data_IF_635759490149
#
_entry.id   IF_635759490149
#
_cell.length_a   1.000
_cell.length_b   1.000
_cell.length_c   1.000
_cell.angle_alpha   90.00
_cell.angle_beta   90.00
_cell.angle_gamma   90.00
#
_symmetry.space_group_name_H-M   'P 1'
#
loop_
_entity.id
_entity.type
_entity.pdbx_description
1 polymer ?
#
# COMPACT_ATOMS: atom_id res chain seq x y z
N UNK A 1 12.85 -0.75 56.30
CA UNK A 1 12.06 -1.73 54.58
C UNK A 1 12.52 -0.95 53.60
N UNK A 2 13.72 -1.39 52.92
CA UNK A 2 14.09 -0.63 51.33
C UNK A 2 12.99 -1.00 50.12
N UNK A 3 12.37 -0.03 50.04
CA UNK A 3 11.47 -0.45 48.55
C UNK A 3 12.90 -0.23 47.24
N UNK A 4 12.54 -1.22 46.62
CA UNK A 4 13.45 -1.61 45.21
C UNK A 4 12.26 -1.23 44.54
N UNK A 5 13.38 -0.06 43.93
CA UNK A 5 12.56 0.21 42.34
C UNK A 5 13.08 -0.74 41.06
N UNK A 6 11.72 -1.40 40.66
CA UNK A 6 12.22 -2.54 39.99
C UNK A 6 12.34 -1.09 38.62
N UNK A 7 13.42 -1.67 38.04
CA UNK A 7 13.65 -0.49 36.52
C UNK A 7 12.81 -0.97 35.55
N UNK A 8 11.96 -0.04 34.99
CA UNK A 8 10.61 -0.51 33.95
C UNK A 8 11.30 -0.81 32.57
N UNK A 9 12.13 -1.80 31.90
CA UNK A 9 12.33 -1.76 30.85
C UNK A 9 11.54 -2.82 29.91
N UNK A 10 10.18 -3.12 30.19
CA UNK A 10 9.71 -3.90 29.90
C UNK A 10 8.35 -3.66 29.03
N UNK A 11 8.39 -2.82 28.47
CA UNK A 11 6.44 -2.07 27.70
C UNK A 11 7.44 -1.49 26.27
N UNK A 12 8.36 -1.08 26.12
CA UNK A 12 8.58 -0.39 24.63
C UNK A 12 10.13 -0.87 24.01
N UNK A 13 9.67 -1.89 23.01
CA UNK A 13 11.18 -3.03 22.86
C UNK A 13 11.85 -1.94 21.25
N UNK A 14 10.89 -0.75 20.57
CA UNK A 14 11.24 0.36 19.89
C UNK A 14 11.23 1.49 20.44
N UNK A 15 11.58 1.83 21.61
CA UNK A 15 12.17 2.94 22.02
C UNK A 15 13.41 3.07 21.32
N UNK A 16 13.69 4.90 20.57
CA UNK A 16 14.74 5.44 20.50
C UNK A 16 14.88 4.67 18.95
N UNK A 17 14.04 3.99 18.53
CA UNK A 17 14.18 3.36 17.12
C UNK A 17 13.17 4.39 16.06
N UNK A 18 14.13 4.74 15.14
CA UNK A 18 13.24 5.53 13.78
C UNK A 18 12.63 4.51 12.89
N UNK A 19 11.46 4.55 12.32
CA UNK A 19 10.63 3.78 11.40
C UNK A 19 10.27 4.76 10.13
N UNK A 20 10.43 4.61 9.17
CA UNK A 20 9.66 4.99 8.07
C UNK A 20 8.79 4.49 7.36
N UNK A 21 7.25 4.98 7.74
CA UNK A 21 6.08 4.15 7.04
C UNK A 21 6.22 4.17 5.59
N UNK A 22 5.60 4.07 4.68
CA UNK A 22 5.81 4.55 3.57
C UNK A 22 4.48 4.41 2.41
N UNK A 23 3.21 4.04 3.34
CA UNK A 23 1.75 3.64 2.95
C UNK A 23 0.93 5.21 3.22
N UNK A 24 -0.20 5.47 2.20
CA UNK A 24 -0.98 6.41 1.84
C UNK A 24 -1.66 6.43 3.50
N UNK A 25 -1.78 7.62 3.52
CA UNK A 25 -2.13 8.44 4.53
C UNK A 25 -3.69 7.72 5.43
N UNK A 26 -4.16 7.15 5.55
CA UNK A 26 -5.63 6.07 5.76
C UNK A 26 -5.20 4.44 5.32
N UNK A 27 -4.24 4.37 5.31
CA UNK A 27 -3.63 2.63 5.42
C UNK A 27 -2.51 2.96 6.00
N UNK A 28 -1.63 4.16 6.38
CA UNK A 28 -0.40 4.00 7.48
C UNK A 28 -1.22 3.83 8.81
N UNK A 29 -2.25 3.99 9.33
CA UNK A 29 -3.04 3.98 10.85
C UNK A 29 -2.49 2.74 11.78
N UNK A 30 -2.77 1.53 11.10
CA UNK A 30 -2.44 0.12 11.81
C UNK A 30 -1.30 0.23 11.84
N UNK A 31 -0.33 -0.22 11.36
CA UNK A 31 1.18 -0.26 11.00
C UNK A 31 1.86 1.04 11.85
N UNK A 32 1.65 2.33 11.76
CA UNK A 32 2.31 3.63 12.66
C UNK A 32 1.71 3.34 13.76
N UNK A 33 0.28 3.04 14.38
CA UNK A 33 -0.15 2.90 15.32
C UNK A 33 0.77 1.86 16.50
N UNK A 34 0.75 0.72 15.97
CA UNK A 34 1.30 -0.45 16.59
C UNK A 34 2.41 -0.05 16.65
N UNK A 35 3.32 0.38 16.11
CA UNK A 35 5.14 0.99 16.06
C UNK A 35 4.85 1.95 16.85
N UNK A 36 4.37 2.88 17.35
CA UNK A 36 4.12 3.83 18.09
C UNK A 36 3.41 3.85 19.64
N UNK A 37 2.80 2.45 19.67
CA UNK A 37 2.79 1.56 21.48
C UNK A 37 3.77 1.19 21.73
N UNK A 38 4.82 0.69 20.80
CA UNK A 38 6.21 0.10 21.13
C UNK A 38 7.05 0.64 21.27
N UNK A 39 6.58 2.56 21.18
CA UNK A 39 7.59 3.28 21.84
C UNK A 39 8.55 3.67 20.60
N UNK A 40 8.17 3.26 19.30
CA UNK A 40 9.25 3.82 17.71
C UNK A 40 8.47 5.25 17.64
N UNK A 41 9.54 5.70 17.08
CA UNK A 41 9.28 7.12 16.83
C UNK A 41 9.22 7.24 15.21
N UNK A 42 7.94 7.09 14.79
CA UNK A 42 7.31 6.80 13.64
C UNK A 42 7.66 7.86 12.31
N UNK A 43 8.09 7.72 11.19
CA UNK A 43 8.08 8.64 9.95
C UNK A 43 7.47 8.01 9.27
N UNK A 44 6.44 9.04 8.73
CA UNK A 44 4.98 8.98 7.54
C UNK A 44 5.66 9.69 6.46
N UNK A 45 5.87 8.88 5.27
CA UNK A 45 6.17 9.54 3.76
C UNK A 45 5.48 8.66 3.12
N UNK A 46 4.44 9.22 2.21
CA UNK A 46 3.79 8.40 1.51
C UNK A 46 4.69 8.54 -0.07
N UNK A 47 4.66 7.23 0.00
CA UNK A 47 5.29 6.87 -1.35
C UNK A 47 4.57 6.98 -2.96
N UNK A 48 3.57 7.00 -2.29
CA UNK A 48 2.05 6.65 -3.20
C UNK A 48 0.87 7.84 -2.71
N UNK A 49 0.22 8.69 -3.90
CA UNK A 49 -0.95 9.45 -3.47
C UNK A 49 -2.26 8.75 -4.19
N UNK A 50 -3.75 8.63 -3.38
CA UNK A 50 -4.59 8.27 -4.78
C UNK A 50 -5.13 9.70 -4.38
N UNK A 51 -5.12 10.15 -6.27
CA UNK A 51 -5.82 11.17 -6.19
C UNK A 51 -7.02 11.69 -7.18
N UNK A 52 -8.11 12.58 -7.39
CA UNK A 52 -9.19 12.36 -8.05
C UNK A 52 -8.46 12.34 -9.33
N UNK A 53 -9.34 12.28 -10.50
CA UNK A 53 -9.17 11.99 -11.77
C UNK A 53 -9.13 13.66 -12.06
N UNK A 54 -8.70 14.01 -13.56
CA UNK A 54 -8.83 15.12 -13.73
C UNK A 54 -9.58 15.86 -14.13
N UNK A 55 -10.76 14.99 -14.62
CA UNK A 55 -12.25 15.38 -14.73
C UNK A 55 -12.60 14.21 -14.16
N UNK A 56 -14.25 14.45 -13.48
CA UNK A 56 -15.24 13.74 -13.01
C UNK A 56 -16.28 13.23 -14.24
N UNK A 57 -16.14 13.92 -15.18
CA UNK A 57 -17.42 14.65 -16.35
C UNK A 57 -17.35 12.74 -16.80
N UNK A 58 -16.07 11.93 -17.50
CA UNK A 58 -16.98 10.54 -17.71
C UNK A 58 -17.83 9.68 -16.81
N UNK A 59 -17.16 10.15 -15.57
CA UNK A 59 -18.11 9.19 -14.38
C UNK A 59 -19.48 9.54 -14.22
N UNK A 60 -19.56 10.85 -14.65
CA UNK A 60 -21.14 11.72 -14.23
C UNK A 60 -21.84 11.36 -15.23
N UNK A 61 -21.68 11.14 -17.03
CA UNK A 61 -21.70 10.87 -17.69
C UNK A 61 -22.37 9.42 -17.58
N UNK A 62 -21.71 8.28 -17.08
CA UNK A 62 -22.03 7.11 -16.98
C UNK A 62 -22.92 6.58 -15.41
N UNK A 63 -23.09 7.88 -14.67
CA UNK A 63 -24.35 7.70 -13.71
C UNK A 63 -25.21 8.40 -14.17
N UNK A 64 -25.88 8.90 -15.45
CA UNK A 64 -26.36 9.64 -16.04
C UNK A 64 -27.44 8.65 -17.17
N UNK A 65 -26.10 7.63 -17.64
CA UNK A 65 -26.98 6.54 -17.92
C UNK A 65 -26.94 4.93 -17.69
N UNK A 66 -26.81 5.40 -16.48
CA UNK A 66 -26.66 3.85 -15.74
C UNK A 66 -27.38 2.93 -15.50
N UNK A 67 -28.59 2.97 -16.08
CA UNK A 67 -29.76 2.32 -16.93
C UNK A 67 -29.69 1.47 -18.02
N UNK A 68 -28.31 1.88 -18.88
CA UNK A 68 -28.02 1.56 -19.83
C UNK A 68 -27.02 0.46 -19.72
N UNK A 69 -26.16 0.30 -18.70
CA UNK A 69 -25.56 -0.88 -18.75
C UNK A 69 -25.84 -2.19 -17.59
N UNK A 70 -25.46 -3.10 -17.85
CA UNK A 70 -25.74 -4.00 -17.45
C UNK A 70 -24.63 -4.94 -16.36
N UNK A 71 -23.98 -4.48 -16.73
CA UNK A 71 -22.59 -5.07 -15.83
C UNK A 71 -21.50 -3.91 -15.31
N UNK A 72 -21.44 -3.77 -14.09
CA UNK A 72 -20.46 -3.25 -13.52
C UNK A 72 -19.03 -3.90 -13.06
N UNK A 73 -17.90 -3.23 -13.47
CA UNK A 73 -16.31 -3.59 -13.06
C UNK A 73 -15.91 -3.21 -12.12
N UNK A 74 -15.34 -3.72 -11.06
CA UNK A 74 -14.15 -3.11 -10.36
C UNK A 74 -12.83 -3.96 -10.03
N UNK A 75 -11.80 -3.18 -9.69
CA UNK A 75 -11.01 -3.27 -10.11
C UNK A 75 -9.63 -3.51 -8.86
N UNK A 76 -10.22 -2.83 -8.27
CA UNK A 76 -9.70 -2.02 -6.68
C UNK A 76 -10.64 -1.52 -5.50
N UNK A 77 -10.34 -1.99 -3.98
CA UNK A 77 -11.08 -1.11 -3.20
C UNK A 77 -10.68 0.68 -3.62
N UNK A 78 -9.90 1.24 -3.92
CA UNK A 78 -9.52 2.62 -4.36
C UNK A 78 -10.81 2.87 -4.89
N UNK A 79 -10.72 1.98 -6.09
CA UNK A 79 -12.15 2.58 -7.03
C UNK A 79 -13.48 2.42 -7.26
N UNK A 80 -13.75 1.49 -5.72
CA UNK A 80 -14.98 1.38 -5.25
C UNK A 80 -15.42 2.83 -4.38
N UNK A 81 -14.00 3.22 -3.59
CA UNK A 81 -14.11 4.12 -2.46
C UNK A 81 -14.47 5.35 -3.69
N UNK A 82 -13.75 5.44 -4.78
CA UNK A 82 -14.16 6.54 -5.88
C UNK A 82 -15.48 6.77 -6.18
N UNK A 83 -15.84 5.29 -6.74
CA UNK A 83 -17.19 5.72 -7.28
C UNK A 83 -18.25 6.21 -6.31
N UNK A 84 -18.32 5.64 -4.91
CA UNK A 84 -19.31 5.38 -3.69
C UNK A 84 -18.99 7.32 -2.95
N UNK A 85 -17.91 7.47 -3.63
CA UNK A 85 -17.56 9.30 -2.58
C UNK A 85 -18.36 10.06 -4.06
N UNK A 86 -18.02 9.60 -5.48
CA UNK A 86 -18.53 10.45 -6.45
C UNK A 86 -20.18 10.37 -6.27
N UNK A 87 -20.88 9.30 -6.09
CA UNK A 87 -21.94 9.19 -5.92
C UNK A 87 -22.69 9.89 -5.12
N UNK A 88 -22.38 9.74 -3.89
CA UNK A 88 -22.82 10.70 -2.80
C UNK A 88 -22.77 12.21 -3.15
N UNK A 89 -21.85 12.60 -3.57
CA UNK A 89 -21.29 13.79 -3.86
C UNK A 89 -22.28 14.55 -4.88
N UNK A 90 -22.96 13.31 -5.81
CA UNK A 90 -24.45 13.49 -6.64
C UNK A 90 -25.70 13.49 -5.62
N UNK A 91 -25.69 12.92 -4.80
CA UNK A 91 -26.98 12.54 -3.67
C UNK A 91 -27.88 10.88 -4.83
N UNK A 92 -26.58 10.46 -5.18
CA UNK A 92 -27.18 8.75 -5.57
C UNK A 92 -26.95 7.86 -4.74
N UNK A 93 -27.67 7.07 -4.78
CA UNK A 93 -27.86 5.91 -3.78
C UNK A 93 -26.93 4.81 -4.12
N UNK A 94 -26.95 3.97 -3.74
CA UNK A 94 -26.37 2.76 -3.93
C UNK A 94 -27.20 1.67 -4.39
N UNK A 95 -28.06 1.60 -3.63
CA UNK A 95 -29.45 1.33 -4.43
C UNK A 95 -29.88 1.58 -6.22
N UNK A 96 -29.28 2.67 -6.52
CA UNK A 96 -29.28 2.70 -8.50
C UNK A 96 -28.13 1.72 -8.99
N UNK A 97 -27.45 0.97 -8.74
CA UNK A 97 -26.27 0.02 -8.87
C UNK A 97 -27.72 -1.02 -8.91
N UNK A 98 -28.60 -1.40 -8.01
CA UNK A 98 -29.14 -2.80 -8.39
C UNK A 98 -29.41 -3.51 -9.14
N UNK A 99 -29.78 -3.09 -10.02
CA UNK A 99 -29.61 -3.52 -11.78
C UNK A 99 -28.88 -4.15 -12.08
N UNK A 100 -27.52 -3.93 -11.58
CA UNK A 100 -26.33 -3.79 -12.15
C UNK A 100 -25.66 -5.24 -11.66
N UNK A 101 -24.86 -6.54 -12.57
CA UNK A 101 -24.30 -7.28 -12.34
C UNK A 101 -22.92 -6.85 -11.66
N UNK A 102 -22.52 -7.35 -10.41
CA UNK A 102 -21.15 -6.69 -10.10
C UNK A 102 -20.17 -7.73 -10.48
N UNK A 103 -18.75 -7.22 -10.79
CA UNK A 103 -17.62 -8.05 -10.31
C UNK A 103 -16.43 -7.11 -9.74
N UNK A 104 -15.88 -8.10 -9.28
CA UNK A 104 -14.66 -7.78 -8.12
C UNK A 104 -13.34 -8.36 -8.71
N UNK A 105 -12.53 -8.00 -8.69
CA UNK A 105 -11.47 -8.65 -9.06
C UNK A 105 -10.96 -9.65 -7.94
N UNK A 106 -10.97 -9.18 -6.69
CA UNK A 106 -10.95 -9.68 -5.21
C UNK A 106 -11.31 -9.75 -4.46
N UNK A 107 -10.92 -10.45 -3.07
CA UNK A 107 -11.80 -10.74 -1.85
C UNK A 107 -12.02 -9.27 -1.11
N UNK A 108 -10.97 -8.17 -1.01
CA UNK A 108 -10.67 -7.24 -0.69
C UNK A 108 -11.37 -5.81 -1.60
N UNK A 109 -12.10 -6.20 -3.00
CA UNK A 109 -12.90 -5.37 -3.51
C UNK A 109 -14.14 -5.49 -3.53
N UNK A 110 -14.31 -7.03 -3.29
CA UNK A 110 -15.80 -8.09 -2.93
C UNK A 110 -16.00 -7.11 -1.63
N UNK A 111 -15.61 -7.04 -0.38
CA UNK A 111 -15.88 -6.84 0.45
C UNK A 111 -16.21 -5.47 0.66
N UNK A 112 -15.51 -4.49 -0.05
CA UNK A 112 -15.35 -3.08 -0.11
C UNK A 112 -16.69 -2.92 -0.84
N UNK A 113 -17.20 -4.04 -1.89
CA UNK A 113 -18.70 -3.31 -2.33
C UNK A 113 -19.61 -3.83 -1.65
N UNK A 114 -19.76 -5.00 -1.04
CA UNK A 114 -20.79 -5.76 0.53
C UNK A 114 -20.91 -4.73 1.14
N UNK A 115 -19.83 -3.75 1.64
CA UNK A 115 -19.93 -2.59 2.66
C UNK A 115 -21.38 -1.55 2.30
N UNK A 116 -21.39 -1.48 0.90
CA UNK A 116 -22.67 -0.37 0.74
C UNK A 116 -24.22 -1.33 0.42
N UNK A 117 -24.25 -2.75 0.79
CA UNK A 117 -24.80 -3.23 0.57
C UNK A 117 -25.31 -3.84 -0.81
N UNK A 118 -24.52 -3.96 -1.74
CA UNK A 118 -24.28 -4.72 -3.00
C UNK A 118 -23.77 -5.93 -2.88
N UNK A 119 -24.67 -6.98 -4.06
CA UNK A 119 -24.10 -8.28 -3.74
C UNK A 119 -23.39 -8.49 -5.30
N UNK A 120 -22.03 -9.30 -5.19
CA UNK A 120 -21.02 -9.70 -6.17
C UNK A 120 -21.39 -10.56 -6.91
N UNK A 121 -21.75 -10.63 -8.24
CA UNK A 121 -22.07 -12.08 -9.00
C UNK A 121 -20.69 -12.98 -9.36
N UNK A 122 -19.64 -12.23 -9.88
CA UNK A 122 -18.69 -12.46 -10.30
C UNK A 122 -17.31 -11.96 -9.35
N UNK A 123 -16.20 -13.50 -8.59
CA UNK A 123 -15.22 -12.71 -8.50
C UNK A 123 -14.27 -13.86 -9.37
N UNK A 124 -13.33 -14.02 -9.22
CA UNK A 124 -12.10 -15.06 -10.56
C UNK A 124 -11.65 -15.57 -8.89
N UNK A 125 -11.17 -16.76 -9.03
CA UNK A 125 -9.97 -17.64 -8.29
C UNK A 125 -8.64 -16.76 -7.69
N UNK A 126 -8.33 -16.24 -9.16
CA UNK A 126 -7.03 -15.75 -9.33
C UNK A 126 -7.70 -14.27 -9.28
N UNK A 127 -6.71 -13.32 -8.84
CA UNK A 127 -7.40 -11.96 -8.15
C UNK A 127 -6.20 -11.31 -9.60
N UNK A 128 -6.23 -11.65 -10.98
CA UNK A 128 -5.65 -10.59 -12.00
C UNK A 128 -6.58 -10.45 -13.17
N UNK A 129 -6.22 -9.71 -13.71
CA UNK A 129 -7.09 -9.11 -15.10
C UNK A 129 -7.50 -10.34 -16.03
N UNK A 130 -6.69 -10.77 -15.74
CA UNK A 130 -6.98 -12.07 -17.05
C UNK A 130 -7.90 -12.89 -16.60
N UNK A 131 -8.28 -13.34 -15.43
CA UNK A 131 -9.12 -14.19 -14.81
C UNK A 131 -10.22 -13.72 -14.06
N UNK A 132 -10.41 -12.23 -14.45
CA UNK A 132 -11.65 -11.78 -14.75
C UNK A 132 -12.26 -11.68 -15.91
N UNK A 133 -11.37 -10.97 -17.03
CA UNK A 133 -11.90 -11.50 -18.94
C UNK A 133 -12.51 -13.33 -18.70
N UNK A 134 -11.50 -14.37 -18.04
CA UNK A 134 -11.88 -15.58 -18.45
C UNK A 134 -13.14 -15.61 -17.39
N UNK A 135 -13.50 -15.53 -16.21
CA UNK A 135 -14.91 -15.09 -15.69
C UNK A 135 -16.43 -14.33 -16.62
N UNK A 136 -16.01 -13.53 -17.06
CA UNK A 136 -16.82 -12.67 -17.64
C UNK A 136 -17.17 -13.00 -18.99
N UNK A 137 -16.50 -13.46 -20.12
CA UNK A 137 -16.14 -13.33 -21.92
C UNK A 137 -17.66 -14.05 -22.04
N UNK A 138 -18.13 -15.26 -21.24
CA UNK A 138 -19.55 -15.51 -21.43
C UNK A 138 -20.49 -15.41 -21.51
N UNK A 139 -20.29 -14.20 -19.99
CA UNK A 139 -21.47 -13.76 -19.37
C UNK A 139 -21.97 -12.42 -20.05
N UNK A 140 -21.09 -11.68 -21.01
CA UNK A 140 -20.66 -9.84 -21.18
C UNK A 140 -21.46 -9.80 -22.58
N UNK A 141 -21.26 -10.89 -23.69
CA UNK A 141 -22.17 -11.06 -25.15
C UNK A 141 -23.28 -10.22 -25.48
N UNK A 142 -23.04 -8.99 -26.10
CA UNK A 142 -23.52 -8.14 -26.76
C UNK A 142 -24.09 -6.99 -24.93
N UNK A 143 -23.44 -7.27 -23.86
CA UNK A 143 -24.07 -6.71 -23.08
C UNK A 143 -22.93 -5.24 -22.74
N UNK A 144 -23.74 -4.18 -22.16
CA UNK A 144 -22.59 -3.09 -22.04
C UNK A 144 -22.56 -3.25 -20.40
N UNK A 145 -20.88 -2.52 -20.61
CA UNK A 145 -19.96 -2.79 -19.22
C UNK A 145 -19.62 -1.11 -18.83
N UNK A 146 -19.75 -1.51 -17.70
CA UNK A 146 -18.74 -0.01 -16.83
C UNK A 146 -17.75 -0.71 -16.25
N UNK A 147 -16.32 -0.37 -16.41
CA UNK A 147 -15.53 -0.80 -15.73
C UNK A 147 -14.54 0.70 -15.30
N UNK A 148 -14.83 0.66 -13.72
CA UNK A 148 -13.85 1.46 -12.96
C UNK A 148 -12.48 1.01 -12.78
N UNK A 149 -11.85 1.91 -12.88
CA UNK A 149 -10.05 1.65 -12.57
C UNK A 149 -9.41 2.61 -12.46
N UNK A 150 -8.39 2.18 -11.60
CA UNK A 150 -7.43 3.76 -11.67
C UNK A 150 -7.12 4.04 -13.46
N UNK A 151 -6.46 4.85 -13.36
CA UNK A 151 -5.67 5.78 -14.51
C UNK A 151 -5.28 4.81 -15.24
N UNK A 152 -4.01 4.31 -14.19
CA UNK A 152 -2.49 3.82 -14.82
C UNK A 152 -2.80 2.30 -14.45
N UNK A 153 -3.69 1.94 -15.61
CA UNK A 153 -4.02 0.06 -15.47
C UNK A 153 -3.85 -0.53 -16.76
N UNK A 154 -3.34 -1.85 -16.91
CA UNK A 154 -3.44 -2.48 -18.30
C UNK A 154 -4.96 -2.25 -18.99
N UNK A 155 -4.54 -2.61 -20.46
CA UNK A 155 -5.83 -2.77 -20.82
C UNK A 155 -6.36 -4.08 -21.51
N UNK A 156 -5.80 -5.16 -20.05
CA UNK A 156 -6.47 -6.52 -20.64
C UNK A 156 -7.95 -6.68 -20.58
N UNK A 157 -8.48 -6.15 -19.65
CA UNK A 157 -9.78 -6.30 -19.44
C UNK A 157 -10.59 -5.83 -20.57
N UNK A 158 -10.50 -4.30 -21.28
CA UNK A 158 -11.72 -4.12 -22.04
C UNK A 158 -11.10 -4.26 -23.33
N UNK A 159 -10.17 -4.87 -23.48
CA UNK A 159 -9.44 -5.11 -24.80
C UNK A 159 -9.92 -6.54 -25.40
N UNK A 160 -10.39 -7.46 -24.12
CA UNK A 160 -10.52 -8.78 -24.57
C UNK A 160 -11.82 -9.06 -24.36
N UNK A 161 -11.80 -8.15 -23.23
CA UNK A 161 -14.26 -7.99 -22.99
C UNK A 161 -15.05 -7.40 -24.44
N UNK A 162 -13.87 -6.60 -25.28
CA UNK A 162 -14.55 -6.10 -26.58
C UNK A 162 -14.70 -7.38 -27.51
N UNK A 163 -14.11 -7.86 -27.43
CA UNK A 163 -13.42 -8.97 -28.37
C UNK A 163 -14.42 -10.08 -28.41
N UNK A 164 -15.45 -10.38 -27.35
CA UNK A 164 -16.51 -10.96 -27.60
C UNK A 164 -17.43 -10.03 -27.04
N UNK A 165 -17.92 -9.13 -28.15
CA UNK A 165 -19.09 -8.05 -28.66
C UNK A 165 -19.88 -7.52 -27.20
N UNK A 166 -19.04 -7.14 -26.62
CA UNK A 166 -19.06 -6.45 -25.27
C UNK A 166 -18.79 -5.24 -25.51
N UNK A 167 -19.86 -3.88 -24.94
CA UNK A 167 -19.74 -2.46 -25.46
C UNK A 167 -18.77 -2.17 -23.91
N UNK A 168 -17.49 -1.88 -23.91
CA UNK A 168 -16.53 -1.23 -22.48
C UNK A 168 -16.55 0.09 -22.36
N UNK A 169 -16.94 1.18 -21.28
CA UNK A 169 -16.85 2.14 -21.09
C UNK A 169 -15.82 2.11 -19.99
N UNK A 170 -14.47 2.69 -20.48
CA UNK A 170 -13.43 2.48 -19.42
C UNK A 170 -13.71 4.06 -18.56
N UNK A 171 -13.99 4.24 -17.25
CA UNK A 171 -13.38 5.02 -16.40
C UNK A 171 -12.56 5.13 -15.47
N UNK A 172 -11.78 6.06 -15.99
CA UNK A 172 -10.67 6.11 -14.54
C UNK A 172 -11.29 7.04 -13.35
N UNK A 173 -11.52 6.26 -12.57
CA UNK A 173 -11.83 7.17 -11.17
C UNK A 173 -11.04 7.31 -9.92
N UNK A 174 -9.70 8.03 -10.21
CA UNK A 174 -8.85 7.79 -9.49
C UNK A 174 -7.52 7.73 -10.76
N UNK A 175 -6.37 8.68 -9.76
CA UNK A 175 -5.03 8.53 -10.22
C UNK A 175 -3.76 8.02 -9.01
N UNK A 176 -2.76 7.01 -9.24
CA UNK A 176 -2.17 6.74 -8.36
C UNK A 176 -0.75 7.44 -8.93
N UNK A 177 -0.19 8.76 -8.16
CA UNK A 177 0.82 9.29 -8.22
C UNK A 177 1.72 9.21 -6.94
N UNK A 178 3.10 9.36 -7.56
CA UNK A 178 4.28 9.24 -6.59
C UNK A 178 4.23 11.02 -6.13
N UNK A 179 3.96 11.71 -4.52
CA UNK A 179 3.27 12.78 -3.80
C UNK A 179 5.32 13.56 -4.49
N UNK A 180 5.15 14.89 -5.25
CA UNK A 180 6.36 15.54 -5.45
C UNK A 180 7.10 16.06 -4.00
N UNK A 181 5.81 16.23 -2.95
CA UNK A 181 6.78 16.42 -1.35
C UNK A 181 7.64 15.38 -1.17
N UNK A 182 6.86 14.27 -0.87
CA UNK A 182 7.48 12.72 -0.44
C UNK A 182 8.85 12.73 -0.26
N UNK A 183 9.23 13.08 -2.41
CA UNK A 183 10.45 12.82 -2.77
C UNK A 183 11.45 14.27 -1.95
N UNK A 184 11.05 15.42 -1.48
CA UNK A 184 12.16 16.61 -1.06
C UNK A 184 12.02 15.68 0.29
N UNK A 185 10.65 15.49 0.86
CA UNK A 185 10.82 14.95 2.26
C UNK A 185 11.59 14.04 2.69
N UNK A 186 11.84 12.89 1.85
CA UNK A 186 12.85 11.03 1.48
C UNK A 186 14.07 12.42 1.49
N UNK A 187 14.38 12.69 0.89
CA UNK A 187 15.79 12.97 0.90
C UNK A 187 16.58 13.92 2.31
N UNK A 188 15.55 14.50 2.29
CA UNK A 188 15.55 15.78 4.09
C UNK A 188 15.92 14.95 4.96
N UNK A 189 15.07 13.60 5.00
CA UNK A 189 15.13 12.69 6.12
C UNK A 189 16.31 11.78 6.02
N UNK A 190 16.50 11.33 5.05
CA UNK A 190 17.64 10.44 4.67
C UNK A 190 19.38 11.17 4.92
N UNK A 191 19.36 12.43 4.56
CA UNK A 191 20.25 13.05 4.81
C UNK A 191 20.64 13.78 6.55
N UNK A 192 19.42 13.52 7.04
CA UNK A 192 19.74 14.18 8.28
C UNK A 192 20.23 13.15 9.36
N UNK A 193 21.56 13.58 9.82
CA UNK A 193 22.08 12.08 11.14
C UNK A 193 20.76 12.33 12.02
N UNK A 194 20.27 13.34 12.53
CA UNK A 194 19.03 13.06 14.08
C UNK A 194 17.64 12.81 12.46
N UNK A 195 17.68 12.35 11.99
CA UNK A 195 16.12 12.27 11.55
C UNK A 195 16.19 10.97 10.80
N UNK A 196 16.82 10.78 10.62
CA UNK A 196 17.70 9.33 9.36
C UNK A 196 16.79 8.46 9.92
N UNK A 197 16.36 7.12 9.82
CA UNK A 197 15.26 6.28 9.82
C UNK A 197 16.30 5.12 9.84
N UNK A 198 15.82 4.34 10.99
CA UNK A 198 16.82 2.98 11.44
C UNK A 198 16.36 1.94 10.18
N UNK A 199 15.29 1.66 9.95
CA UNK A 199 14.38 0.80 9.38
C UNK A 199 13.33 1.93 8.33
N UNK A 200 13.58 1.34 7.44
CA UNK A 200 11.88 1.33 6.09
C UNK A 200 11.39 0.21 6.07
N UNK A 201 9.39 0.58 5.86
CA UNK A 201 9.30 -0.54 5.98
C UNK A 201 8.67 -0.80 3.85
N UNK A 202 8.73 -2.30 3.50
CA UNK A 202 8.11 -2.38 2.20
C UNK A 202 7.21 -3.13 2.39
N UNK A 203 5.87 -2.90 2.51
CA UNK A 203 4.66 -3.69 2.33
C UNK A 203 4.07 -3.87 0.74
N UNK A 204 4.37 -3.71 0.14
CA UNK A 204 4.15 -4.68 -1.22
C UNK A 204 5.68 -4.11 -2.45
N UNK A 205 5.19 -4.85 -3.57
CA UNK A 205 6.44 -4.57 -4.50
C UNK A 205 6.10 -3.02 -5.26
N UNK A 206 5.16 -2.47 -5.55
CA UNK A 206 4.97 -1.41 -5.97
C UNK A 206 5.43 -0.25 -4.93
N UNK A 207 5.33 -0.33 -3.54
CA UNK A 207 6.15 0.35 -2.67
C UNK A 207 7.83 0.78 -2.55
N UNK A 208 8.65 -0.70 -3.40
CA UNK A 208 9.76 -0.98 -3.40
C UNK A 208 10.08 -0.15 -4.81
N UNK A 209 9.06 0.01 -5.56
CA UNK A 209 9.07 0.64 -6.97
C UNK A 209 9.01 1.65 -6.95
N UNK A 210 8.06 2.64 -5.83
CA UNK A 210 7.61 4.03 -5.79
C UNK A 210 8.86 4.31 -4.90
N UNK A 211 9.76 3.93 -4.11
CA UNK A 211 10.65 4.31 -3.08
C UNK A 211 12.11 4.51 -4.39
N UNK A 212 12.45 3.84 -5.36
CA UNK A 212 13.49 4.08 -6.02
C UNK A 212 12.63 4.77 -7.25
N UNK A 213 11.59 5.18 -7.53
CA UNK A 213 10.82 6.17 -8.43
C UNK A 213 10.98 7.94 -7.45
N UNK A 214 10.70 7.60 -6.04
CA UNK A 214 11.00 8.98 -5.64
C UNK A 214 12.15 9.43 -5.71
N UNK A 215 13.32 8.57 -5.69
CA UNK A 215 14.72 8.68 -5.15
C UNK A 215 16.00 8.52 -6.32
N UNK A 216 15.38 8.21 -7.20
CA UNK A 216 16.54 7.21 -8.27
C UNK A 216 17.26 6.30 -8.14
N UNK A 217 17.58 5.14 -8.49
CA UNK A 217 17.74 3.86 -8.29
C UNK A 217 19.19 4.08 -7.54
N UNK A 218 20.39 5.02 -8.02
CA UNK A 218 21.24 5.32 -7.67
C UNK A 218 21.33 5.89 -5.80
N UNK A 219 20.61 6.27 -5.42
CA UNK A 219 19.90 7.22 -4.31
C UNK A 219 19.44 6.23 -3.61
N UNK A 220 18.86 5.64 -3.74
CA UNK A 220 18.44 4.36 -3.09
C UNK A 220 18.81 3.61 -3.15
N UNK A 221 19.76 2.60 -3.77
CA UNK A 221 21.14 2.19 -3.32
C UNK A 221 22.29 2.55 -2.02
N UNK A 222 22.33 4.09 -2.70
CA UNK A 222 23.33 4.72 -1.64
C UNK A 222 22.81 4.57 -0.34
N UNK A 223 21.28 5.25 0.27
CA UNK A 223 20.45 5.51 1.14
C UNK A 223 20.46 3.80 2.24
N UNK A 224 20.39 2.78 1.46
CA UNK A 224 20.36 1.14 1.98
C UNK A 224 21.59 0.25 2.31
N UNK A 225 23.10 1.13 1.68
CA UNK A 225 24.22 0.75 1.72
C UNK A 225 24.66 0.57 2.84
N UNK A 226 25.02 -0.18 3.53
CA UNK A 226 26.12 -0.51 4.68
C UNK A 226 27.21 -0.33 4.52
N UNK A 227 28.04 0.65 4.79
CA UNK A 227 29.49 0.54 5.39
C UNK A 227 29.92 0.59 7.04
N UNK A 228 31.31 0.46 7.20
CA UNK A 228 31.70 0.69 8.26
C UNK A 228 31.85 1.84 9.02
N UNK A 229 31.75 2.98 8.03
CA UNK A 229 31.66 4.30 8.57
C UNK A 229 29.89 4.59 8.57
N UNK A 230 28.97 3.71 7.58
CA UNK A 230 27.69 4.44 7.86
C UNK A 230 26.74 3.19 8.38
N UNK A 231 26.09 3.06 9.50
CA UNK A 231 24.82 1.64 9.86
C UNK A 231 24.20 1.39 8.75
N UNK A 232 24.20 2.43 7.84
CA UNK A 232 22.35 2.42 6.68
C UNK A 232 21.14 2.99 7.68
N UNK A 233 20.15 2.52 6.16
CA UNK A 233 19.45 2.15 6.99
C UNK A 233 18.68 0.67 6.07
N UNK A 234 17.72 0.21 7.49
CA UNK A 234 17.51 -1.28 7.22
C UNK A 234 16.17 -1.41 6.24
N UNK A 235 16.30 -2.15 5.39
CA UNK A 235 14.88 -2.17 4.47
C UNK A 235 14.21 -3.36 5.36
N UNK A 236 12.90 -3.34 5.67
CA UNK A 236 12.10 -4.05 6.02
C UNK A 236 10.70 -4.68 4.78
N UNK A 237 11.12 -6.08 5.00
CA UNK A 237 9.79 -6.18 3.70
C UNK A 237 8.48 -7.09 4.51
N UNK A 238 7.89 -7.18 4.08
CA UNK A 238 6.30 -7.92 4.72
C UNK A 238 6.62 -9.19 3.89
N UNK A 239 7.34 -9.58 3.05
CA UNK A 239 7.33 -10.52 2.51
C UNK A 239 7.62 -11.48 1.37
N UNK A 240 8.31 -12.50 0.52
CA UNK A 240 9.02 -12.78 -0.29
C UNK A 240 8.52 -12.32 -1.67
N UNK A 241 7.46 -12.05 -1.68
CA UNK A 241 7.08 -11.44 -3.44
C UNK A 241 7.86 -9.33 -3.05
N UNK A 242 8.03 -9.23 -2.05
CA UNK A 242 8.39 -7.71 -1.90
C UNK A 242 9.68 -7.82 -1.79
N UNK A 243 10.46 -8.57 -0.88
CA UNK A 243 11.53 -9.20 -0.94
C UNK A 243 12.38 -9.44 -2.30
N UNK A 244 11.47 -9.73 -3.49
CA UNK A 244 12.06 -10.41 -4.66
C UNK A 244 12.50 -8.90 -5.53
N UNK A 245 11.25 -7.99 -5.62
CA UNK A 245 11.13 -6.55 -6.24
C UNK A 245 12.53 -5.96 -4.94
N UNK A 246 13.10 -6.25 -4.31
CA UNK A 246 13.94 -5.08 -3.62
C UNK A 246 15.35 -6.00 -3.70
N UNK A 247 15.37 -7.19 -4.57
CA UNK A 247 16.51 -7.80 -5.24
C UNK A 247 16.74 -7.85 -6.48
N UNK A 248 15.72 -7.36 -7.56
CA UNK A 248 15.39 -6.82 -8.41
C UNK A 248 16.20 -5.32 -9.15
N UNK A 249 15.84 -4.55 -8.12
CA UNK A 249 16.35 -3.33 -8.15
C UNK A 249 17.61 -3.33 -7.26
N UNK A 250 18.44 -4.58 -7.17
CA UNK A 250 20.13 -4.64 -6.02
C UNK A 250 19.74 -3.86 -5.18
N UNK A 251 18.41 -3.96 -4.04
CA UNK A 251 18.48 -3.19 -2.71
C UNK A 251 18.64 -4.45 -1.89
N UNK A 252 18.85 -4.33 -0.92
CA UNK A 252 19.24 -5.17 0.11
C UNK A 252 17.99 -5.28 0.96
N UNK A 253 17.71 -7.01 1.56
CA UNK A 253 16.59 -7.33 2.42
C UNK A 253 17.12 -7.46 3.58
N UNK A 254 17.39 -6.61 4.71
CA UNK A 254 17.86 -6.64 6.41
C UNK A 254 17.27 -7.80 6.96
N UNK A 255 15.21 -7.11 6.65
CA UNK A 255 14.55 -7.67 8.12
C UNK A 255 13.62 -8.32 6.74
N UNK A 256 13.30 -9.22 6.69
CA UNK A 256 11.82 -10.31 6.20
C UNK A 256 10.82 -10.76 7.09
N UNK A 257 9.26 -10.94 7.43
CA UNK A 257 8.82 -10.98 7.77
C UNK A 257 8.38 -12.45 7.68
N UNK A 258 8.21 -13.14 8.73
CA UNK A 258 8.13 -14.62 8.59
C UNK A 258 6.57 -15.47 8.18
N UNK A 259 5.69 -14.19 8.94
CA UNK A 259 3.98 -13.93 8.58
C UNK A 259 3.65 -12.65 7.81
N UNK A 260 3.50 -12.99 6.98
CA UNK A 260 3.35 -11.67 5.29
C UNK A 260 2.25 -10.60 5.72
N UNK A 261 2.00 -10.19 6.93
CA UNK A 261 0.77 -9.77 7.40
C UNK A 261 1.74 -7.93 8.29
N UNK A 262 0.65 -7.03 8.81
CA UNK A 262 1.23 -5.92 9.68
C UNK A 262 1.77 -6.36 11.05
N UNK A 263 1.17 -7.31 11.55
CA UNK A 263 1.71 -8.08 12.82
C UNK A 263 3.24 -8.68 12.59
N UNK A 264 2.99 -9.43 11.54
CA UNK A 264 4.57 -10.10 11.49
C UNK A 264 5.79 -9.36 11.04
N UNK A 265 5.38 -8.39 10.28
CA UNK A 265 6.28 -7.09 9.85
C UNK A 265 6.75 -6.45 11.53
N UNK A 266 5.96 -6.01 12.19
CA UNK A 266 6.50 -5.63 13.49
C UNK A 266 7.02 -6.52 14.53
N UNK A 267 7.04 -7.71 14.40
CA UNK A 267 7.66 -8.78 15.23
C UNK A 267 8.99 -8.96 14.15
N UNK A 268 9.45 -8.63 13.13
CA UNK A 268 10.49 -9.17 12.63
C UNK A 268 11.27 -7.63 12.94
N UNK A 269 10.78 -6.52 12.39
CA UNK A 269 11.38 -5.31 13.39
C UNK A 269 11.69 -5.06 14.63
N UNK A 270 10.82 -5.87 15.59
CA UNK A 270 10.92 -5.69 16.92
C UNK A 270 12.96 -6.46 17.57
N UNK A 271 12.42 -7.92 16.56
CA UNK A 271 13.32 -8.90 16.71
C UNK A 271 14.71 -8.45 16.29
N UNK A 272 14.98 -7.50 15.14
CA UNK A 272 15.79 -6.82 14.82
C UNK A 272 16.40 -5.95 15.62
N UNK A 273 15.86 -4.72 16.15
CA UNK A 273 15.93 -4.43 17.12
C UNK A 273 16.60 -4.62 18.47
N UNK A 274 16.13 -5.65 19.03
CA UNK A 274 17.09 -6.31 20.33
C UNK A 274 18.09 -6.62 19.73
N UNK A 275 18.18 -7.15 18.73
CA UNK A 275 19.96 -7.65 17.91
C UNK A 275 20.85 -6.31 18.31
N UNK A 276 20.14 -5.33 17.54
CA UNK A 276 21.13 -3.84 17.35
C UNK A 276 21.86 -3.51 18.83
N UNK A 277 20.66 -3.45 19.30
CA UNK A 277 21.17 -2.83 20.90
C UNK A 277 21.49 -3.73 21.55
N UNK A 278 21.59 -5.16 21.59
CA UNK A 278 22.87 -6.26 22.35
C UNK A 278 24.48 -6.03 21.56
N UNK A 279 24.48 -5.59 20.33
CA UNK A 279 26.05 -5.18 19.53
C UNK A 279 26.04 -3.92 20.01
N UNK A 280 25.57 -2.58 20.32
CA UNK A 280 25.75 -1.39 20.79
C UNK A 280 25.97 -1.71 22.26
N UNK A 281 25.91 -2.37 23.52
CA UNK A 281 26.43 -2.22 24.53
C UNK A 281 27.40 -3.27 25.26
N UNK A 282 28.06 -4.07 23.89
CA UNK A 282 29.09 -4.83 23.97
C UNK A 282 30.13 -4.01 23.40
N UNK A 283 29.93 -2.79 23.11
CA UNK A 283 31.13 -1.84 22.58
C UNK A 283 31.34 -0.79 23.43
N UNK A 284 30.80 -0.39 24.26
CA UNK A 284 31.46 0.49 25.59
C UNK A 284 32.01 0.07 26.69
N UNK A 285 33.29 -0.11 27.02
CA UNK A 285 34.18 -0.36 27.78
C UNK A 285 33.90 0.59 29.24
N UNK A 286 33.82 -0.07 30.52
CA UNK A 286 33.50 0.75 31.73
C UNK A 286 34.34 1.26 32.30
N UNK A 287 34.97 2.72 31.90
CA UNK A 287 35.58 3.59 31.97
C UNK A 287 35.13 4.92 31.87
N UNK A 288 34.38 5.33 32.71
CA UNK A 288 34.65 7.14 33.07
C UNK A 288 33.72 7.18 33.92
N UNK A 289 33.03 6.61 35.22
CA UNK A 289 32.40 7.73 36.35
C UNK A 289 33.66 7.14 37.40
N UNK A 290 34.51 8.29 37.52
CA UNK A 290 35.54 9.34 38.37
C UNK A 290 35.27 10.37 38.55
#
# INVERSE_FOLDING_TARGET
MKSTRKSGANGQPLCGCRVLVSRAKKQADALSSELRDLGCNVIEIPFIEIRNPKSFRPLDSAFENLKGYDWLILTSVNGVQALFERMARKKLEASELGHLKLAAIGPATKAAIEKHGLSVAVMPKEYVAESVVSALRQRVNGKRVLLVRAKVARDVIPRELRKVAATVDVIEAYETVAPKSSATKLRSVLKSPRRKPHAITFTSSSTVRNFVGLLGLRAARAALKKTAANHGVHSASIGPVTSATLREFGLPVDIEAAEYTIPGLIKAIVARASEMRMTTNKGVPPALLS
#
